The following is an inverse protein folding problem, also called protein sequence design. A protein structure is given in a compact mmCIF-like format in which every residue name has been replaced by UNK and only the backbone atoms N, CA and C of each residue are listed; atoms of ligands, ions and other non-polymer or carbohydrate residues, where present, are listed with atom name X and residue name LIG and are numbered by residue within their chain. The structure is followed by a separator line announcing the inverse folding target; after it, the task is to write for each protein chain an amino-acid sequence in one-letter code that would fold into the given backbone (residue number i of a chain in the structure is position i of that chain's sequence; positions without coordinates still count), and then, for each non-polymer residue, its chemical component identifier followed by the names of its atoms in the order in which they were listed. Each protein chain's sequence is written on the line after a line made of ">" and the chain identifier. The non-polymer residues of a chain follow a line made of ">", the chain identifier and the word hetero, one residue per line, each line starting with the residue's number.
data_IF_536613922544
#
_entry.id   IF_536613922544
#
_cell.length_a   1.000
_cell.length_b   1.000
_cell.length_c   1.000
_cell.angle_alpha   90.00
_cell.angle_beta   90.00
_cell.angle_gamma   90.00
#
_symmetry.space_group_name_H-M   'P 1'
#
loop_
_entity.id
_entity.type
_entity.pdbx_description
1 polymer ?
#
# COMPACT_ATOMS: atom_id res chain seq x y z
N UNK A 1 20.61 -28.50 -8.20
CA UNK A 1 19.21 -27.47 -7.07
C UNK A 1 19.37 -26.19 -6.46
N UNK A 2 17.94 -25.96 -6.76
CA UNK A 2 17.98 -23.97 -6.16
C UNK A 2 17.66 -24.15 -4.89
N UNK A 3 17.79 -23.12 -4.13
CA UNK A 3 17.47 -22.57 -2.75
C UNK A 3 17.07 -21.23 -2.94
N UNK A 4 16.36 -20.76 -2.77
CA UNK A 4 15.82 -19.55 -1.98
C UNK A 4 15.66 -19.67 -0.45
N UNK A 5 16.78 -18.46 -0.20
CA UNK A 5 17.06 -18.08 1.08
C UNK A 5 16.81 -16.96 2.13
N UNK A 6 15.91 -16.57 3.02
CA UNK A 6 16.11 -15.32 3.71
C UNK A 6 16.91 -15.41 4.36
N UNK A 7 17.69 -14.11 4.80
CA UNK A 7 18.60 -13.72 5.80
C UNK A 7 18.50 -13.45 7.10
N UNK A 8 17.13 -12.85 6.92
CA UNK A 8 15.88 -11.94 7.53
C UNK A 8 16.31 -10.29 7.68
N UNK A 9 15.75 -9.41 8.72
CA UNK A 9 15.98 -8.37 8.53
C UNK A 9 17.49 -7.52 9.54
N UNK A 10 17.67 -8.51 10.10
CA UNK A 10 19.21 -8.92 10.85
C UNK A 10 20.15 -8.87 9.62
N UNK A 11 20.30 -9.41 8.68
CA UNK A 11 20.89 -10.00 8.11
C UNK A 11 21.85 -11.20 8.60
N UNK A 12 22.98 -11.06 8.45
CA UNK A 12 23.84 -12.15 9.26
C UNK A 12 24.01 -12.89 10.67
N UNK A 13 23.36 -11.47 11.33
CA UNK A 13 22.97 -11.61 12.83
C UNK A 13 21.40 -12.30 12.99
N UNK A 14 21.00 -12.19 11.68
CA UNK A 14 19.67 -13.25 11.97
C UNK A 14 19.35 -14.63 11.69
N UNK A 15 20.53 -15.20 10.59
CA UNK A 15 20.55 -16.30 9.79
C UNK A 15 20.17 -17.44 11.19
N UNK A 16 19.02 -18.24 11.11
CA UNK A 16 18.79 -19.25 11.63
C UNK A 16 20.68 -20.41 11.78
N UNK A 17 21.16 -21.04 12.88
CA UNK A 17 21.67 -22.29 12.52
C UNK A 17 21.53 -23.10 11.32
N UNK A 18 20.50 -23.55 10.90
CA UNK A 18 20.39 -24.88 10.27
C UNK A 18 20.77 -23.72 8.59
N UNK A 19 20.34 -22.73 8.30
CA UNK A 19 20.40 -21.87 7.00
C UNK A 19 21.97 -21.71 7.15
N UNK A 20 22.46 -21.89 7.59
CA UNK A 20 24.41 -21.20 7.92
C UNK A 20 24.71 -22.39 7.55
N UNK A 21 24.00 -24.02 8.09
CA UNK A 21 24.71 -25.26 7.33
C UNK A 21 24.38 -25.25 5.89
N UNK A 22 23.18 -25.04 5.50
CA UNK A 22 23.22 -24.81 3.93
C UNK A 22 23.96 -24.24 3.15
N UNK A 23 24.50 -23.03 3.72
CA UNK A 23 24.93 -21.64 2.84
C UNK A 23 26.11 -22.45 3.05
N UNK A 24 26.82 -22.85 3.93
CA UNK A 24 28.48 -23.70 3.93
C UNK A 24 28.45 -25.07 2.97
N UNK A 25 27.33 -25.49 3.09
CA UNK A 25 27.41 -26.50 2.29
C UNK A 25 27.44 -26.59 0.66
N UNK A 26 26.62 -25.47 0.32
CA UNK A 26 26.45 -24.86 -1.06
C UNK A 26 27.81 -24.40 -2.30
N UNK A 27 27.78 -25.26 -3.12
CA UNK A 27 28.70 -24.65 -4.50
C UNK A 27 28.70 -23.39 -4.96
N UNK A 28 27.76 -22.73 -5.24
CA UNK A 28 27.80 -21.30 -5.52
C UNK A 28 26.50 -20.83 -4.86
N UNK A 29 26.57 -19.75 -4.00
CA UNK A 29 25.95 -18.57 -3.03
C UNK A 29 25.83 -17.11 -3.60
N UNK A 30 24.72 -16.60 -4.46
CA UNK A 30 24.67 -15.96 -5.16
C UNK A 30 23.59 -14.75 -4.28
N UNK A 31 24.36 -13.63 -4.06
CA UNK A 31 23.34 -12.52 -2.83
C UNK A 31 22.80 -11.32 -3.72
N UNK A 32 21.53 -11.29 -3.84
CA UNK A 32 21.10 -10.54 -4.63
C UNK A 32 20.94 -9.31 -3.57
N UNK A 33 21.04 -8.17 -4.53
CA UNK A 33 21.56 -6.72 -3.75
C UNK A 33 20.76 -5.87 -4.35
N UNK A 34 19.45 -6.15 -4.89
CA UNK A 34 18.58 -5.28 -5.21
C UNK A 34 17.06 -4.85 -4.74
N UNK A 35 16.94 -5.46 -4.51
CA UNK A 35 15.50 -5.70 -3.13
C UNK A 35 15.19 -5.18 -1.88
N UNK A 36 16.62 -5.05 -1.33
CA UNK A 36 17.57 -4.61 0.21
C UNK A 36 18.82 -4.13 -0.18
N UNK A 37 19.10 -3.12 0.64
CA UNK A 37 20.68 -2.61 0.57
C UNK A 37 21.24 -3.75 1.41
N UNK A 38 22.43 -3.73 0.84
CA UNK A 38 23.78 -4.80 1.32
C UNK A 38 24.51 -3.81 2.43
N UNK A 39 25.14 -3.92 3.53
CA UNK A 39 25.94 -3.24 4.11
C UNK A 39 27.32 -4.06 4.02
N UNK A 40 28.39 -3.51 3.53
CA UNK A 40 29.84 -3.85 3.47
C UNK A 40 30.39 -4.91 4.26
N UNK A 41 30.06 -4.42 5.67
CA UNK A 41 30.22 -5.41 7.30
C UNK A 41 29.53 -6.81 6.58
N UNK A 42 28.32 -6.50 6.64
CA UNK A 42 27.52 -7.73 6.13
C UNK A 42 27.80 -8.22 5.27
N UNK A 43 28.35 -8.35 3.89
CA UNK A 43 28.66 -8.92 2.74
C UNK A 43 29.98 -9.68 3.27
N UNK A 44 30.90 -9.46 4.09
CA UNK A 44 32.02 -9.94 4.33
C UNK A 44 31.72 -11.00 4.94
N UNK A 45 30.95 -10.84 5.83
CA UNK A 45 30.74 -11.89 7.10
C UNK A 45 29.60 -12.94 6.56
N UNK A 46 28.35 -12.69 5.05
CA UNK A 46 28.21 -13.77 4.46
C UNK A 46 29.23 -14.41 3.63
N UNK A 47 30.18 -13.77 3.03
CA UNK A 47 31.08 -14.25 2.51
C UNK A 47 31.79 -15.00 3.11
N UNK A 48 32.39 -14.75 4.14
CA UNK A 48 32.77 -15.54 5.21
C UNK A 48 32.23 -16.99 5.56
N UNK A 49 30.94 -16.91 5.95
CA UNK A 49 30.04 -18.33 5.58
C UNK A 49 30.21 -18.93 4.53
N UNK A 50 30.56 -18.48 3.63
CA UNK A 50 30.16 -19.87 2.25
C UNK A 50 31.62 -20.26 1.90
N UNK A 51 31.73 -21.89 2.14
CA UNK A 51 32.72 -22.46 1.37
C UNK A 51 33.02 -22.77 0.08
N UNK A 52 31.70 -22.24 -0.81
CA UNK A 52 31.89 -22.33 -2.09
C UNK A 52 32.00 -21.14 -2.67
N UNK A 53 31.53 -21.12 -3.92
CA UNK A 53 32.04 -19.65 -4.73
C UNK A 53 30.70 -18.33 -4.28
N UNK A 54 31.22 -17.29 -4.17
CA UNK A 54 30.37 -16.38 -3.81
C UNK A 54 30.07 -15.05 -4.47
N UNK A 55 29.22 -14.82 -4.86
CA UNK A 55 29.28 -13.67 -6.27
C UNK A 55 27.78 -12.77 -5.72
N UNK A 56 28.05 -11.52 -5.98
CA UNK A 56 26.74 -10.33 -5.82
C UNK A 56 25.63 -10.32 -7.12
N UNK A 57 24.28 -10.34 -6.68
CA UNK A 57 23.45 -10.70 -8.11
C UNK A 57 23.19 -9.31 -8.00
N UNK A 58 23.30 -8.44 -9.18
CA UNK A 58 22.07 -7.67 -9.65
C UNK A 58 21.16 -7.69 -10.12
N UNK A 59 20.35 -7.12 -10.18
CA UNK A 59 18.43 -7.21 -11.05
C UNK A 59 18.81 -8.12 -11.97
N UNK A 60 19.29 -7.37 -12.88
CA UNK A 60 19.46 -8.19 -14.43
C UNK A 60 19.91 -9.85 -14.11
N UNK A 61 20.37 -9.91 -13.10
CA UNK A 61 21.00 -11.49 -13.25
C UNK A 61 20.07 -12.01 -12.79
N UNK A 62 19.53 -12.02 -11.39
CA UNK A 62 18.33 -12.44 -10.67
C UNK A 62 17.14 -12.46 -11.97
N UNK A 63 16.12 -11.88 -13.14
CA UNK A 63 15.16 -11.69 -13.59
C UNK A 63 15.66 -12.13 -15.32
N UNK A 64 17.40 -12.61 -15.21
CA UNK A 64 17.77 -13.03 -16.78
C UNK A 64 17.26 -14.48 -16.33
N UNK A 65 18.01 -14.54 -15.20
CA UNK A 65 17.63 -16.00 -14.17
C UNK A 65 18.70 -17.33 -14.83
N UNK A 66 19.52 -17.09 -16.22
CA UNK A 66 19.83 -18.16 -17.16
C UNK A 66 21.09 -19.18 -16.49
N UNK A 67 22.14 -17.91 -15.76
CA UNK A 67 22.67 -17.87 -15.01
C UNK A 67 22.88 -18.97 -14.10
N UNK A 68 21.93 -18.74 -12.86
CA UNK A 68 21.59 -19.54 -12.00
C UNK A 68 20.86 -20.59 -12.37
N UNK A 69 20.20 -20.73 -12.83
CA UNK A 69 19.51 -22.09 -13.82
C UNK A 69 20.11 -23.01 -14.08
N UNK A 70 21.43 -22.18 -15.42
CA UNK A 70 22.79 -23.14 -15.80
C UNK A 70 23.28 -23.84 -14.53
N UNK A 71 23.49 -22.85 -13.48
CA UNK A 71 24.70 -23.66 -12.35
C UNK A 71 23.91 -24.79 -11.85
N UNK A 72 22.46 -24.28 -11.49
CA UNK A 72 21.92 -25.11 -10.67
C UNK A 72 21.31 -26.42 -11.02
N UNK A 73 21.75 -26.70 -12.77
CA UNK A 73 21.23 -27.93 -13.04
C UNK A 73 22.32 -29.14 -12.63
N UNK A 74 23.42 -28.93 -12.27
CA UNK A 74 24.82 -29.63 -11.95
C UNK A 74 25.46 -29.47 -10.20
N UNK A 75 24.70 -28.53 -9.46
CA UNK A 75 25.54 -27.82 -8.68
C UNK A 75 24.37 -27.28 -7.59
N UNK A 76 24.85 -27.66 -6.08
CA UNK A 76 23.72 -26.68 -4.86
C UNK A 76 23.95 -25.24 -5.06
N UNK A 77 23.09 -24.73 -5.41
CA UNK A 77 22.81 -22.96 -6.04
C UNK A 77 22.10 -22.33 -4.43
N UNK A 78 22.37 -21.47 -4.12
CA UNK A 78 21.55 -20.12 -3.37
C UNK A 78 21.33 -18.94 -4.02
N UNK A 79 20.08 -18.78 -3.29
CA UNK A 79 19.74 -17.22 -3.92
C UNK A 79 19.33 -16.77 -2.60
N UNK A 80 20.59 -15.89 -2.37
CA UNK A 80 20.23 -15.45 -0.60
C UNK A 80 19.88 -14.00 -0.94
N UNK A 81 18.94 -13.75 -0.52
CA UNK A 81 17.96 -12.16 -0.35
C UNK A 81 17.91 -11.63 1.29
N UNK A 82 17.82 -10.51 2.01
CA UNK A 82 17.75 -10.03 2.67
C UNK A 82 15.77 -9.92 3.14
N UNK A 83 15.37 -10.34 4.58
CA UNK A 83 14.03 -10.77 4.69
C UNK A 83 13.67 -11.82 4.05
N UNK A 84 12.75 -12.16 3.72
CA UNK A 84 12.22 -12.78 3.24
C UNK A 84 12.37 -13.13 1.77
N UNK A 85 12.94 -14.34 0.94
CA UNK A 85 12.54 -14.51 -0.35
C UNK A 85 11.54 -14.14 -1.49
N UNK A 86 10.37 -14.34 -0.44
CA UNK A 86 8.95 -14.00 -1.12
C UNK A 86 8.75 -12.89 -0.83
N UNK A 87 8.88 -12.24 0.25
CA UNK A 87 8.02 -10.84 0.50
C UNK A 87 8.30 -9.74 -0.44
N UNK A 88 7.81 -9.28 -1.02
CA UNK A 88 7.91 -7.99 -1.60
C UNK A 88 9.21 -8.30 -3.14
N UNK A 89 8.96 -9.24 -3.57
CA UNK A 89 10.34 -9.75 -4.60
C UNK A 89 9.62 -10.53 -5.84
N UNK A 90 10.30 -10.58 -6.75
CA UNK A 90 9.96 -11.29 -7.80
C UNK A 90 10.63 -12.74 -7.61
N UNK A 91 11.22 -13.24 -6.65
CA UNK A 91 11.92 -14.48 -6.88
C UNK A 91 11.14 -15.83 -6.70
N UNK A 92 10.13 -15.71 -7.05
CA UNK A 92 9.02 -16.72 -6.93
C UNK A 92 9.02 -17.29 -9.12
N UNK A 93 9.20 -16.08 -9.58
CA UNK A 93 9.57 -16.47 -10.91
C UNK A 93 10.40 -17.38 -11.22
N UNK A 94 11.71 -16.94 -11.12
CA UNK A 94 12.70 -17.49 -10.99
C UNK A 94 12.70 -19.31 -10.60
N UNK A 95 12.15 -19.17 -9.41
CA UNK A 95 11.47 -20.65 -8.87
C UNK A 95 10.55 -21.27 -9.27
N UNK A 96 10.02 -20.51 -10.07
CA UNK A 96 8.81 -21.42 -11.63
C UNK A 96 9.57 -21.56 -12.87
N UNK A 97 10.12 -21.24 -13.14
CA UNK A 97 11.08 -21.37 -14.19
C UNK A 97 11.98 -22.54 -14.12
N UNK A 98 13.11 -22.47 -12.86
CA UNK A 98 13.94 -23.66 -11.70
C UNK A 98 12.70 -24.98 -12.07
N UNK A 99 11.79 -24.86 -11.85
CA UNK A 99 10.46 -26.52 -11.85
C UNK A 99 10.21 -26.67 -13.04
N UNK A 100 10.16 -25.67 -14.15
CA UNK A 100 9.92 -25.91 -15.17
C UNK A 100 10.76 -26.82 -15.74
N UNK A 101 12.16 -26.52 -15.87
CA UNK A 101 13.21 -27.32 -16.07
C UNK A 101 13.80 -28.34 -15.42
N UNK A 102 12.86 -28.94 -14.36
CA UNK A 102 13.07 -30.15 -13.76
C UNK A 102 14.27 -30.19 -12.61
N UNK A 103 14.46 -28.67 -12.04
CA UNK A 103 15.45 -28.55 -11.23
C UNK A 103 14.59 -28.45 -9.49
N UNK A 104 15.38 -29.44 -9.04
CA UNK A 104 14.94 -29.40 -7.36
C UNK A 104 15.05 -28.02 -7.19
N UNK A 105 13.78 -27.31 -6.37
CA UNK A 105 14.09 -26.44 -5.54
C UNK A 105 13.47 -26.74 -3.99
N UNK A 106 14.32 -25.94 -3.42
CA UNK A 106 13.77 -25.66 -2.20
C UNK A 106 14.12 -24.00 -1.24
N UNK A 107 13.21 -23.81 -0.15
CA UNK A 107 12.77 -22.80 0.32
C UNK A 107 13.75 -22.46 1.67
N UNK A 108 14.52 -21.73 2.38
CA UNK A 108 14.61 -21.02 3.77
C UNK A 108 13.98 -20.08 4.06
N UNK A 109 12.32 -19.91 4.81
CA UNK A 109 12.36 -18.83 5.23
C UNK A 109 12.77 -18.05 6.27
N UNK A 110 12.40 -16.58 6.37
CA UNK A 110 13.22 -16.30 7.34
C UNK A 110 12.36 -14.36 8.09
N UNK A 111 12.31 -14.07 8.96
CA UNK A 111 11.81 -12.88 9.46
C UNK A 111 11.70 -11.59 8.53
N UNK A 112 10.95 -11.07 7.73
CA UNK A 112 10.49 -10.11 6.55
C UNK A 112 10.04 -8.41 7.56
N UNK A 113 10.85 -7.41 7.23
CA UNK A 113 10.66 -5.97 7.30
C UNK A 113 9.19 -5.73 7.74
N UNK A 114 7.93 -5.87 6.55
CA UNK A 114 6.88 -5.94 6.68
C UNK A 114 6.05 -6.69 7.72
N UNK A 115 6.78 -7.52 8.55
CA UNK A 115 6.04 -8.37 9.60
C UNK A 115 6.61 -7.65 10.70
N UNK A 116 7.97 -7.66 11.00
CA UNK A 116 8.97 -7.12 11.82
C UNK A 116 8.36 -6.01 12.39
N UNK A 117 8.12 -4.78 11.53
CA UNK A 117 7.61 -3.32 11.60
C UNK A 117 6.40 -3.03 12.12
N UNK A 118 5.59 -4.22 11.80
CA UNK A 118 4.16 -4.40 12.78
C UNK A 118 4.17 -4.40 13.71
N UNK A 119 5.09 -5.61 14.13
CA UNK A 119 5.49 -5.72 15.67
C UNK A 119 5.76 -4.76 16.39
N UNK A 120 6.88 -4.03 16.09
CA UNK A 120 7.97 -3.10 16.45
C UNK A 120 7.08 -2.12 16.78
N UNK A 121 5.99 -1.32 16.20
CA UNK A 121 4.99 -0.49 16.26
C UNK A 121 4.37 -0.76 17.28
N UNK A 122 3.91 -1.66 17.40
CA UNK A 122 2.45 -2.30 18.91
C UNK A 122 1.39 -2.58 17.75
N UNK A 123 1.65 -2.74 16.46
CA UNK A 123 0.13 -2.72 15.66
C UNK A 123 -0.36 -3.82 15.34
N UNK A 124 -1.72 -4.52 15.61
CA UNK A 124 -2.13 -5.52 15.37
C UNK A 124 -1.91 -6.43 13.73
N UNK A 125 -1.12 -7.16 13.87
CA UNK A 125 -1.01 -7.24 12.55
C UNK A 125 -1.84 -8.06 10.96
N UNK A 126 -3.42 -8.82 12.09
CA UNK A 126 -4.45 -8.44 10.84
C UNK A 126 -4.67 -7.72 10.86
N UNK A 127 -4.90 -6.50 11.66
CA UNK A 127 -5.42 -4.80 10.52
C UNK A 127 -4.47 -4.81 9.92
N UNK A 128 -3.54 -4.72 8.99
CA UNK A 128 -2.77 -4.53 8.05
C UNK A 128 -3.27 -4.94 6.36
N UNK A 129 -3.83 -3.70 6.00
CA UNK A 129 -4.55 -3.76 4.53
C UNK A 129 -3.46 -3.97 3.33
N UNK A 130 -3.90 -3.93 2.36
CA UNK A 130 -2.94 -4.70 1.50
C UNK A 130 -2.24 -2.94 1.12
N UNK A 131 -0.85 -4.21 1.06
CA UNK A 131 0.38 -3.55 0.98
C UNK A 131 1.11 -2.45 -0.37
N UNK A 132 1.78 -1.17 -0.20
CA UNK A 132 2.14 -0.38 -1.25
C UNK A 132 3.06 0.10 -1.33
N UNK A 133 3.62 0.27 -2.61
CA UNK A 133 5.18 0.96 -3.09
C UNK A 133 4.51 2.03 -3.49
N UNK A 134 5.30 3.38 -2.84
CA UNK A 134 5.50 4.52 -3.31
C UNK A 134 7.48 4.43 -3.87
N UNK A 135 6.71 5.04 -5.71
CA UNK A 135 7.95 5.84 -6.12
C UNK A 135 8.27 6.82 -6.70
N UNK A 136 9.44 7.92 -6.83
CA UNK A 136 9.69 9.36 -6.99
C UNK A 136 9.27 9.27 -8.03
N UNK A 137 8.50 8.34 -9.10
CA UNK A 137 7.76 8.85 -10.18
C UNK A 137 6.07 9.00 -9.98
N UNK A 138 6.59 10.58 -9.90
CA UNK A 138 5.07 11.33 -9.65
C UNK A 138 3.49 10.45 -10.45
N UNK A 139 4.14 10.11 -11.59
CA UNK A 139 2.29 9.44 -12.23
C UNK A 139 2.20 7.84 -11.48
N UNK A 140 3.15 7.71 -10.44
CA UNK A 140 3.00 5.87 -9.46
C UNK A 140 2.22 6.26 -8.93
N UNK A 141 1.92 7.37 -7.96
CA UNK A 141 1.11 7.84 -6.82
C UNK A 141 -0.22 7.52 -6.57
N UNK A 142 -0.88 7.44 -8.15
CA UNK A 142 -1.98 7.18 -7.97
C UNK A 142 -2.48 6.33 -7.47
N UNK A 143 -1.59 4.84 -8.01
CA UNK A 143 -1.99 3.19 -7.42
C UNK A 143 -2.11 3.15 -5.85
N UNK A 144 -0.78 3.52 -5.17
CA UNK A 144 -0.85 3.39 -3.78
C UNK A 144 -1.58 4.44 -2.87
N UNK A 145 -2.45 5.37 -3.73
CA UNK A 145 -3.64 6.46 -2.89
C UNK A 145 -4.44 5.50 -3.13
N UNK A 146 -4.74 5.61 -3.88
CA UNK A 146 -6.23 4.61 -4.24
C UNK A 146 -6.30 3.20 -3.27
N UNK A 147 -5.25 2.44 -2.65
CA UNK A 147 -5.07 1.37 -2.03
C UNK A 147 -4.99 1.83 -0.69
N UNK A 148 -4.39 3.21 -0.25
CA UNK A 148 -4.47 3.64 1.36
C UNK A 148 -5.96 3.84 1.28
N UNK A 149 -6.77 4.84 0.44
CA UNK A 149 -8.27 5.20 0.78
C UNK A 149 -9.22 3.94 0.87
N UNK A 150 -8.82 2.53 0.02
CA UNK A 150 -9.52 1.39 0.43
C UNK A 150 -9.12 0.57 1.53
N UNK A 151 -8.07 1.19 2.08
CA UNK A 151 -7.46 0.17 3.48
C UNK A 151 -8.47 0.93 4.72
N UNK A 152 -8.26 2.85 4.48
CA UNK A 152 -9.09 3.42 5.39
C UNK A 152 -10.54 3.20 5.33
N UNK A 153 -11.19 2.94 4.45
CA UNK A 153 -12.52 2.40 4.10
C UNK A 153 -12.79 1.34 5.45
N UNK A 154 -11.90 0.09 4.98
CA UNK A 154 -12.29 -0.89 6.04
C UNK A 154 -11.48 -0.81 7.36
N UNK A 155 -11.10 0.75 8.05
CA UNK A 155 -10.53 0.88 9.00
C UNK A 155 -9.35 -0.05 9.07
N UNK A 156 -8.09 -0.16 8.26
CA UNK A 156 -6.90 -1.19 8.26
C UNK A 156 -5.84 -0.32 8.06
N UNK A 157 -4.59 -0.76 8.56
CA UNK A 157 -3.59 0.27 8.41
C UNK A 157 -2.81 -0.16 6.66
N UNK A 158 -2.39 0.76 6.20
CA UNK A 158 -1.62 1.02 5.07
C UNK A 158 0.10 0.88 5.17
N UNK A 159 0.38 -0.54 4.83
CA UNK A 159 2.26 -0.65 4.74
C UNK A 159 2.28 0.32 3.48
N UNK A 160 3.90 0.82 3.35
CA UNK A 160 3.77 1.54 2.44
C UNK A 160 5.28 1.81 2.52
N UNK A 161 5.99 0.54 1.26
CA UNK A 161 7.52 0.24 1.02
C UNK A 161 7.92 1.80 0.34
N UNK A 162 9.02 2.00 0.47
CA UNK A 162 9.42 3.28 -0.64
C UNK A 162 10.44 2.74 -1.15
N UNK A 163 10.29 3.32 -2.68
CA UNK A 163 11.58 3.20 -3.62
C UNK A 163 13.03 2.97 -3.36
N UNK A 164 13.94 1.71 -3.73
CA UNK A 164 15.16 1.59 -3.63
C UNK A 164 15.25 0.90 -4.74
N UNK A 165 16.26 1.90 -5.41
CA UNK A 165 17.35 1.51 -6.98
C UNK A 165 18.67 1.47 -6.61
N UNK A 166 18.51 0.19 -6.56
CA UNK A 166 20.54 -0.26 -6.39
C UNK A 166 21.43 0.47 -7.23
N UNK A 167 20.83 0.65 -8.74
CA UNK A 167 22.16 1.30 -9.50
C UNK A 167 22.62 2.73 -9.40
N UNK A 168 21.65 3.56 -8.71
CA UNK A 168 21.53 4.49 -8.40
C UNK A 168 21.85 5.38 -7.18
N UNK A 169 21.82 4.10 -6.41
CA UNK A 169 21.99 3.76 -4.67
C UNK A 169 20.91 4.91 -4.06
N UNK A 170 19.89 4.73 -4.89
CA UNK A 170 19.00 6.47 -4.44
C UNK A 170 17.65 5.50 -3.52
N UNK A 171 17.41 6.30 -2.55
CA UNK A 171 16.14 5.88 -1.73
C UNK A 171 15.49 6.62 -1.21
N UNK A 172 13.97 6.56 -1.37
CA UNK A 172 12.60 7.53 -1.55
C UNK A 172 12.82 7.96 -0.04
N UNK A 173 12.82 9.21 -0.07
CA UNK A 173 13.00 9.78 1.80
C UNK A 173 11.50 9.85 1.98
N UNK A 174 10.57 9.62 3.12
CA UNK A 174 9.61 9.78 3.58
C UNK A 174 9.36 11.15 3.81
N UNK A 175 9.82 12.06 3.72
CA UNK A 175 9.32 13.16 3.22
C UNK A 175 8.46 13.52 2.03
N UNK A 176 9.42 12.92 1.33
CA UNK A 176 8.57 13.02 -0.39
C UNK A 176 7.82 12.39 -0.52
N UNK A 177 7.61 11.12 -0.14
CA UNK A 177 6.37 10.30 -0.39
C UNK A 177 4.87 10.59 0.60
N UNK A 178 5.53 11.54 1.63
CA UNK A 178 4.38 12.09 2.41
C UNK A 178 3.77 13.24 1.53
N UNK A 179 4.57 14.07 0.92
CA UNK A 179 4.29 15.51 0.11
C UNK A 179 3.78 15.08 -1.36
N UNK A 180 3.69 13.86 -2.21
CA UNK A 180 3.49 12.92 -2.93
C UNK A 180 2.18 12.42 -2.87
N UNK A 181 1.43 12.14 -1.49
CA UNK A 181 0.55 11.68 -1.24
C UNK A 181 -0.60 13.07 -0.93
N UNK A 182 0.53 13.70 -0.21
CA UNK A 182 -0.58 15.28 -0.25
C UNK A 182 -0.63 16.14 -1.51
N UNK A 183 -0.11 15.93 -2.39
CA UNK A 183 -0.33 16.32 -4.29
C UNK A 183 -1.33 15.43 -4.44
N UNK A 184 -1.34 14.00 -4.53
CA UNK A 184 -1.99 13.54 -5.04
C UNK A 184 -3.88 13.32 -4.72
N UNK A 185 -3.71 13.60 -3.09
CA UNK A 185 -5.07 14.42 -2.80
C UNK A 185 -5.13 15.54 -3.37
N UNK A 186 -4.79 16.47 -3.69
CA UNK A 186 -5.40 18.23 -4.36
C UNK A 186 -5.40 17.54 -5.60
N UNK A 187 -5.32 16.33 -6.57
CA UNK A 187 -5.61 16.18 -7.69
C UNK A 187 -7.15 15.41 -7.52
N UNK A 188 -7.50 14.38 -6.50
CA UNK A 188 -8.13 13.42 -6.08
C UNK A 188 -9.09 14.07 -5.56
N UNK A 189 -9.18 14.96 -4.67
CA UNK A 189 -10.05 15.54 -3.62
C UNK A 189 -10.87 14.21 -2.92
N UNK A 190 -10.57 13.80 -2.48
CA UNK A 190 -11.07 12.77 -1.79
C UNK A 190 -10.92 12.36 -0.03
N UNK A 191 -10.49 13.47 0.30
CA UNK A 191 -10.09 13.57 1.79
C UNK A 191 -9.40 12.49 2.48
N UNK A 192 -9.04 11.56 1.78
CA UNK A 192 -7.99 10.43 2.52
C UNK A 192 -6.63 11.03 3.10
N UNK A 193 -6.01 11.66 2.48
CA UNK A 193 -4.90 12.29 3.42
C UNK A 193 -4.85 13.88 3.42
N UNK A 194 -3.94 14.65 4.63
CA UNK A 194 -4.60 16.03 5.19
C UNK A 194 -3.04 15.60 6.13
N UNK A 195 -3.22 17.44 6.19
CA UNK A 195 -1.78 17.61 7.08
C UNK A 195 -1.82 17.34 8.41
N UNK A 196 -3.16 16.09 9.10
CA UNK A 196 -3.92 16.12 10.29
C UNK A 196 -3.68 14.48 10.41
N UNK A 197 -3.46 13.81 8.91
CA UNK A 197 -3.13 12.40 8.87
C UNK A 197 -1.65 12.06 9.81
N UNK A 198 -2.13 10.77 10.59
CA UNK A 198 -1.58 10.23 11.72
C UNK A 198 -0.58 9.18 10.65
N UNK A 199 0.85 8.60 11.15
CA UNK A 199 1.46 7.96 10.07
C UNK A 199 2.55 7.87 11.22
N UNK A 200 3.19 6.64 10.69
CA UNK A 200 4.44 6.40 11.34
C UNK A 200 5.73 5.74 10.42
N UNK A 201 6.47 6.28 11.10
CA UNK A 201 7.75 6.21 9.60
C UNK A 201 9.10 5.65 10.63
N UNK A 202 8.83 4.24 10.00
CA UNK A 202 9.75 3.21 10.48
C UNK A 202 11.40 3.29 9.78
N UNK A 203 12.16 3.45 10.12
CA UNK A 203 13.85 3.17 9.98
C UNK A 203 14.26 2.25 10.13
N UNK A 204 15.08 1.74 9.33
CA UNK A 204 16.26 0.77 9.99
C UNK A 204 15.39 -0.61 10.79
N UNK A 205 14.99 -0.80 10.89
CA UNK A 205 14.35 -1.77 11.47
C UNK A 205 14.90 -3.14 11.17
N UNK A 206 15.14 -3.56 12.75
CA UNK A 206 15.67 -4.83 12.68
C UNK A 206 17.35 -4.36 12.69
N UNK A 207 18.29 -3.44 12.75
CA UNK A 207 19.35 -2.69 12.98
C UNK A 207 19.52 -2.15 14.38
N UNK A 208 20.94 -2.38 14.51
CA UNK A 208 21.21 -1.30 15.92
C UNK A 208 21.03 0.28 15.73
N UNK A 209 20.80 0.74 14.63
CA UNK A 209 20.18 2.49 14.64
C UNK A 209 18.73 2.34 14.20
N UNK A 210 17.94 0.99 14.66
CA UNK A 210 16.46 1.12 14.18
C UNK A 210 15.88 2.68 14.92
N UNK A 211 14.92 3.33 14.16
CA UNK A 211 14.48 4.29 14.21
C UNK A 211 12.69 4.11 14.62
N UNK A 212 11.66 4.39 15.13
CA UNK A 212 10.07 4.44 15.11
C UNK A 212 9.46 5.83 15.63
N UNK A 213 9.17 6.50 14.33
CA UNK A 213 8.84 7.92 15.08
C UNK A 213 6.93 8.20 14.57
N UNK A 214 6.68 8.39 15.29
CA UNK A 214 4.52 8.54 14.97
C UNK A 214 4.46 9.79 14.94
N UNK A 215 3.85 10.49 14.38
CA UNK A 215 2.92 11.50 14.44
C UNK A 215 1.81 12.41 12.94
N UNK A 216 1.74 13.60 12.80
CA UNK A 216 0.98 14.11 12.01
C UNK A 216 1.93 14.42 10.66
N UNK A 217 1.08 14.20 9.99
CA UNK A 217 2.46 14.64 8.54
C UNK A 217 3.01 15.99 8.78
N UNK A 218 2.21 16.88 9.09
CA UNK A 218 2.80 18.23 9.27
C UNK A 218 4.55 18.47 10.37
N UNK A 219 4.07 17.15 11.30
CA UNK A 219 5.38 17.41 12.15
C UNK A 219 6.09 16.09 11.86
N UNK A 220 5.96 14.97 11.39
CA UNK A 220 6.58 14.82 10.33
C UNK A 220 7.47 15.11 9.11
N UNK A 221 6.99 15.88 8.68
CA UNK A 221 7.80 16.68 7.90
C UNK A 221 8.72 17.32 8.42
N UNK A 222 8.85 18.00 9.27
CA UNK A 222 9.53 18.63 9.99
C UNK A 222 10.90 17.72 10.90
N UNK A 223 11.15 16.48 10.54
CA UNK A 223 11.39 15.54 11.52
C UNK A 223 12.65 14.65 10.35
N UNK A 224 13.76 14.51 10.98
CA UNK A 224 15.26 13.81 10.49
C UNK A 224 14.83 12.30 11.03
N UNK A 225 14.20 11.38 10.01
CA UNK A 225 14.43 10.23 10.07
C UNK A 225 16.04 9.46 10.28
N UNK A 226 17.34 10.31 9.28
CA UNK A 226 18.30 9.57 9.84
C UNK A 226 18.65 8.65 8.45
N UNK A 227 19.46 7.74 8.33
CA UNK A 227 20.13 7.02 6.75
C UNK A 227 18.43 5.87 6.03
N UNK A 228 18.66 5.76 5.13
CA UNK A 228 17.49 4.57 5.01
C UNK A 228 18.04 3.00 5.41
N UNK A 229 17.61 2.24 5.29
CA UNK A 229 16.32 2.50 4.54
C UNK A 229 14.90 2.70 5.92
N UNK A 230 13.82 3.46 4.80
CA UNK A 230 12.81 3.32 5.21
C UNK A 230 11.61 2.69 5.04
N UNK A 231 10.14 3.15 5.77
CA UNK A 231 8.79 2.91 5.08
C UNK A 231 7.82 3.70 5.94
N UNK A 232 6.59 3.59 5.81
CA UNK A 232 5.62 4.39 6.50
C UNK A 232 4.00 3.25 6.64
N UNK A 233 3.87 3.65 7.80
CA UNK A 233 2.75 3.10 7.96
C UNK A 233 1.88 4.10 8.10
N UNK A 234 0.26 4.27 7.50
CA UNK A 234 -0.68 5.27 7.90
C UNK A 234 -2.27 4.48 8.11
N UNK A 235 -2.09 4.50 9.66
CA UNK A 235 -2.91 4.10 10.46
C UNK A 235 -4.59 3.80 10.29
N UNK A 236 -4.87 2.89 9.72
CA UNK A 236 -6.30 3.36 10.19
C UNK A 236 -7.07 3.03 11.32
N UNK A 237 -8.33 2.56 11.34
CA UNK A 237 -8.89 2.19 13.04
C UNK A 237 -8.18 1.88 13.75
N UNK A 238 -7.93 2.36 15.30
CA UNK A 238 -6.74 2.21 16.26
C UNK A 238 -7.59 1.35 16.70
N UNK A 239 -7.15 -0.11 17.78
CA UNK A 239 -7.78 -0.64 18.80
C UNK A 239 -7.01 0.34 20.00
N UNK A 240 -7.35 0.47 21.39
CA UNK A 240 -7.02 1.25 22.18
C UNK A 240 -5.55 0.54 22.54
N UNK A 241 -4.88 -0.80 22.44
CA UNK A 241 -4.25 -1.41 22.86
C UNK A 241 -3.14 -0.80 22.03
N UNK A 242 -3.75 -0.42 20.50
CA UNK A 242 -2.17 -0.13 19.74
C UNK A 242 -1.78 1.12 19.55
N UNK A 243 -3.01 2.09 19.98
CA UNK A 243 -2.63 3.29 20.89
C UNK A 243 -1.70 3.82 21.97
N UNK A 244 -1.99 2.98 22.80
CA UNK A 244 -1.15 2.51 23.85
C UNK A 244 -0.08 2.34 23.48
N UNK A 245 0.05 1.44 22.48
CA UNK A 245 1.80 1.17 21.99
C UNK A 245 2.69 1.38 21.07
N UNK A 246 1.79 2.66 20.37
CA UNK A 246 2.25 3.51 19.76
C UNK A 246 2.86 4.81 20.41
N UNK A 247 2.40 5.04 20.90
CA UNK A 247 2.75 6.50 22.47
C UNK A 247 3.57 6.02 23.37
N UNK A 248 3.93 4.88 23.87
CA UNK A 248 4.98 4.25 24.34
C UNK A 248 6.17 3.98 23.41
N UNK A 249 6.11 3.18 22.19
CA UNK A 249 7.07 2.59 21.94
C UNK A 249 8.05 2.78 20.79
N UNK A 250 7.22 4.66 20.21
CA UNK A 250 7.57 5.10 18.89
C UNK A 250 8.36 6.43 20.03
N UNK A 251 8.87 7.46 19.19
CA UNK A 251 8.98 8.78 19.23
C UNK A 251 8.14 9.32 19.02
N UNK A 252 6.80 9.26 19.71
CA UNK A 252 5.20 10.08 19.45
C UNK A 252 5.92 11.12 19.42
N UNK A 253 5.33 12.44 18.36
CA UNK A 253 5.51 13.64 18.17
C UNK A 253 3.76 13.99 18.41
N UNK A 254 2.76 13.13 18.24
CA UNK A 254 1.19 13.53 18.16
C UNK A 254 0.55 12.43 18.86
N UNK A 255 -0.29 12.68 19.62
CA UNK A 255 -1.44 11.21 19.68
C UNK A 255 -2.08 11.01 18.67
N UNK A 256 -1.92 9.28 19.05
CA UNK A 256 -2.46 8.80 17.89
C UNK A 256 -4.12 9.15 17.66
N UNK A 257 -4.12 8.96 16.53
CA UNK A 257 -5.49 9.08 15.44
C UNK A 257 -6.10 8.26 14.95
N UNK A 258 -7.25 7.87 14.71
CA UNK A 258 -8.14 7.34 13.86
C UNK A 258 -7.87 8.00 12.29
N UNK A 259 -7.79 7.84 11.61
CA UNK A 259 -8.21 8.11 10.28
C UNK A 259 -8.89 7.73 9.47
N UNK A 260 -9.26 6.91 9.62
CA UNK A 260 -10.59 5.77 9.00
C UNK A 260 -11.91 6.86 9.30
N UNK A 261 -12.36 7.10 10.63
CA UNK A 261 -13.14 7.81 10.89
C UNK A 261 -13.79 9.01 10.26
N UNK A 262 -12.98 9.67 9.40
CA UNK A 262 -13.25 11.14 8.64
C UNK A 262 -13.37 10.46 6.89
N UNK A 263 -13.45 9.17 6.80
CA UNK A 263 -13.15 8.91 5.31
C UNK A 263 -14.75 8.12 5.19
N UNK A 264 -15.44 8.18 3.74
CA UNK A 264 -15.92 8.17 3.25
C UNK A 264 -16.40 6.94 2.14
N UNK A 265 -17.12 6.46 1.46
CA UNK A 265 -17.07 5.29 0.83
C UNK A 265 -17.60 6.45 -0.47
N UNK A 266 -17.01 5.63 -1.63
CA UNK A 266 -17.44 6.56 -3.16
C UNK A 266 -18.86 6.69 -2.94
N UNK A 267 -19.65 5.82 -2.75
CA UNK A 267 -21.06 5.78 -2.92
C UNK A 267 -21.39 6.90 -2.47
N UNK A 268 -21.26 7.10 -1.14
CA UNK A 268 -21.88 8.12 0.08
C UNK A 268 -21.06 9.40 -0.34
N UNK A 269 -19.80 9.63 -0.82
CA UNK A 269 -19.38 10.94 -1.59
C UNK A 269 -20.32 11.13 -2.33
N UNK A 270 -20.49 10.39 -3.44
CA UNK A 270 -21.34 10.52 -4.36
C UNK A 270 -22.62 10.67 -4.53
N UNK A 271 -23.35 10.45 -3.15
CA UNK A 271 -25.10 11.06 -2.59
C UNK A 271 -24.72 11.81 -2.40
N UNK A 272 -24.14 12.54 -1.49
CA UNK A 272 -23.73 14.05 -0.74
C UNK A 272 -23.58 14.81 -1.81
N UNK A 273 -23.06 14.61 -2.98
CA UNK A 273 -22.76 15.55 -3.98
C UNK A 273 -24.20 15.66 -5.30
N UNK A 274 -24.09 14.31 -5.37
CA UNK A 274 -25.39 14.14 -6.28
C UNK A 274 -27.00 14.53 -6.33
N UNK A 275 -27.48 14.37 -4.65
CA UNK A 275 -28.33 14.53 -4.55
C UNK A 275 -28.82 15.59 -4.16
N UNK A 276 -28.03 17.05 -3.91
CA UNK A 276 -28.27 18.24 -3.67
C UNK A 276 -28.87 18.60 -5.05
N UNK A 277 -27.64 18.43 -6.10
CA UNK A 277 -27.71 18.93 -7.12
C UNK A 277 -29.13 18.83 -8.04
N UNK A 278 -29.41 17.17 -7.89
CA UNK A 278 -30.46 17.14 -8.88
C UNK A 278 -31.51 17.15 -8.17
N UNK A 279 -31.46 17.26 -6.60
CA UNK A 279 -32.77 18.21 -6.07
C UNK A 279 -33.12 19.75 -6.75
N UNK A 280 -32.30 20.63 -6.93
CA UNK A 280 -31.87 21.68 -7.47
C UNK A 280 -32.60 21.61 -8.63
N UNK A 281 -32.13 20.95 -9.62
CA UNK A 281 -32.22 20.74 -10.78
C UNK A 281 -34.12 20.22 -11.69
N UNK A 282 -34.38 19.66 -10.21
CA UNK A 282 -35.64 19.19 -9.99
C UNK A 282 -36.94 20.55 -9.86
N UNK A 283 -36.28 21.02 -8.62
CA UNK A 283 -36.77 22.52 -8.75
C UNK A 283 -37.08 22.94 -9.51
N UNK A 284 -35.88 23.43 -10.43
CA UNK A 284 -35.85 24.15 -11.39
C UNK A 284 -36.44 24.05 -12.66
N UNK A 285 -36.87 22.59 -12.47
CA UNK A 285 -37.91 22.11 -13.94
C UNK A 285 -39.03 21.91 -13.68
N UNK A 286 -39.54 21.54 -12.74
CA UNK A 286 -40.97 21.41 -11.96
C UNK A 286 -41.97 22.84 -12.78
N UNK A 287 -41.56 23.73 -12.41
CA UNK A 287 -42.85 24.96 -13.03
C UNK A 287 -42.96 24.91 -14.44
N UNK A 288 -42.16 24.44 -15.16
CA UNK A 288 -41.95 23.79 -17.02
C UNK A 288 -43.59 22.94 -17.32
N UNK A 289 -44.03 22.19 -16.52
CA UNK A 289 -44.67 20.92 -16.27
C UNK A 289 -45.82 21.04 -15.94
N UNK A 290 -45.94 21.95 -14.88
CA UNK A 290 -47.24 21.99 -14.42
C UNK A 290 -48.29 22.05 -14.19
N UNK A 291 -49.08 22.14 -15.78
CA UNK A 291 -49.78 21.78 -16.29
C UNK A 291 -50.27 20.78 -17.24
N UNK A 292 -49.34 19.95 -16.98
CA UNK A 292 -49.60 18.51 -17.87
C UNK A 292 -49.13 17.03 -16.71
N UNK A 293 -50.43 16.27 -16.84
CA UNK A 293 -50.93 15.23 -16.13
C UNK A 293 -49.78 14.37 -16.44
N UNK A 294 -49.82 14.21 -17.62
CA UNK A 294 -48.00 13.41 -18.17
C UNK A 294 -46.97 13.41 -17.39
N UNK A 295 -46.59 14.59 -17.21
CA UNK A 295 -45.32 15.01 -16.41
C UNK A 295 -45.35 14.88 -14.82
N UNK A 296 -46.26 15.38 -14.34
CA UNK A 296 -46.29 14.97 -12.77
C UNK A 296 -46.06 13.78 -12.54
N UNK A 297 -46.40 12.60 -12.81
CA UNK A 297 -45.88 11.68 -12.43
C UNK A 297 -44.18 11.10 -13.07
N UNK A 298 -43.79 11.60 -13.60
CA UNK A 298 -42.39 11.60 -13.64
C UNK A 298 -41.63 12.46 -12.71
N UNK A 299 -42.14 13.44 -12.75
CA UNK A 299 -41.79 14.65 -11.68
C UNK A 299 -41.45 13.97 -10.56
N UNK A 300 -42.36 13.38 -9.93
CA UNK A 300 -43.32 12.53 -8.59
C UNK A 300 -42.20 11.07 -8.53
N UNK A 301 -41.84 10.50 -9.48
CA UNK A 301 -41.20 9.47 -9.69
C UNK A 301 -39.17 9.91 -9.49
N UNK A 302 -38.88 10.96 -10.25
CA UNK A 302 -38.03 11.51 -9.92
C UNK A 302 -37.34 12.26 -7.99
N UNK A 303 -39.07 12.90 -7.54
CA UNK A 303 -38.28 13.19 -6.07
C UNK A 303 -38.98 11.60 -5.69
N UNK A 304 -38.88 10.94 -5.99
CA UNK A 304 -39.37 9.33 -5.02
C UNK A 304 -37.92 8.61 -5.08
N UNK A 305 -37.35 8.89 -6.42
CA UNK A 305 -35.94 8.07 -6.64
C UNK A 305 -34.52 9.15 -5.68
N UNK A 306 -35.07 10.43 -5.59
CA UNK A 306 -33.69 11.15 -4.79
C UNK A 306 -34.41 10.79 -3.09
N UNK A 307 -35.22 10.67 -2.76
CA UNK A 307 -35.64 10.21 -1.42
C UNK A 307 -34.82 8.88 -1.31
N UNK A 308 -35.08 7.54 -1.70
CA UNK A 308 -35.17 6.74 -2.15
C UNK A 308 -32.99 6.30 -2.25
N UNK A 309 -32.39 7.21 -2.41
CA UNK A 309 -31.15 7.03 -2.10
C UNK A 309 -30.57 7.74 -1.60
N UNK A 310 -31.59 8.75 -0.66
CA UNK A 310 -31.00 8.68 0.70
C UNK A 310 -31.18 7.43 2.08
N UNK A 311 -32.66 7.17 1.70
CA UNK A 311 -32.95 5.85 2.73
C UNK A 311 -32.53 4.85 2.22
N UNK A 312 -31.77 4.49 1.35
CA UNK A 312 -31.00 3.16 0.76
C UNK A 312 -29.55 3.44 1.46
N UNK A 313 -28.78 4.72 1.16
CA UNK A 313 -27.32 4.80 2.14
C UNK A 313 -27.91 5.04 3.29
N UNK A 314 -28.66 5.24 4.33
CA UNK A 314 -29.20 5.20 5.94
C UNK A 314 -28.71 3.80 6.20
N UNK A 315 -29.81 2.96 5.37
CA UNK A 315 -29.37 1.60 5.55
C UNK A 315 -28.77 0.41 5.13
N UNK A 316 -27.03 1.41 4.60
CA UNK A 316 -25.82 1.10 4.36
C UNK A 316 -25.80 0.21 3.06
N UNK A 317 -27.32 0.69 2.58
CA UNK A 317 -27.47 -0.26 0.68
C UNK A 317 -26.66 0.79 -0.25
N UNK A 318 -25.78 1.04 -0.06
CA UNK A 318 -24.85 1.72 -1.35
C UNK A 318 -25.00 1.88 -2.26
N UNK A 319 -24.92 0.43 -2.91
CA UNK A 319 -25.31 0.41 -4.54
C UNK A 319 -26.52 0.86 -4.79
N UNK A 320 -27.82 0.59 -4.15
CA UNK A 320 -28.99 1.08 -4.45
C UNK A 320 -28.93 2.56 -4.36
N UNK A 321 -28.06 3.04 -3.44
CA UNK A 321 -28.16 4.22 -3.47
C UNK A 321 -27.86 5.19 -4.66
N UNK A 322 -26.94 4.47 -5.08
CA UNK A 322 -26.02 5.25 -6.59
C UNK A 322 -26.67 4.62 -7.30
N UNK A 323 -27.38 4.04 -7.59
CA UNK A 323 -28.20 3.31 -8.80
C UNK A 323 -29.83 4.58 -8.78
N UNK A 324 -30.40 4.66 -7.62
CA UNK A 324 -31.71 5.64 -7.36
C UNK A 324 -31.48 6.93 -7.79
N UNK A 325 -30.19 7.66 -7.43
CA UNK A 325 -30.07 8.77 -7.34
C UNK A 325 -29.04 8.71 -9.16
N UNK A 326 -28.94 8.19 -9.60
CA UNK A 326 -28.60 8.12 -11.43
C UNK A 326 -30.31 7.84 -12.09
N UNK A 327 -31.08 7.23 -11.53
CA UNK A 327 -32.20 6.94 -12.37
C UNK A 327 -33.01 8.58 -12.17
N UNK A 328 -32.99 9.14 -10.81
CA UNK A 328 -33.49 10.73 -10.53
C UNK A 328 -33.15 11.53 -11.39
N UNK A 329 -31.47 11.57 -11.72
CA UNK A 329 -31.03 12.23 -12.39
C UNK A 329 -31.33 12.16 -13.93
N UNK A 330 -31.17 11.44 -14.39
CA UNK A 330 -31.88 10.74 -15.88
C UNK A 330 -32.94 11.10 -16.25
N UNK A 331 -34.67 10.98 -15.71
CA UNK A 331 -34.86 11.52 -15.10
C UNK A 331 -35.37 13.15 -15.64
N UNK A 332 -34.59 13.48 -14.48
CA UNK A 332 -34.70 15.29 -14.60
C UNK A 332 -34.13 15.79 -15.44
N UNK A 333 -33.00 15.22 -15.88
CA UNK A 333 -32.24 15.45 -17.12
C UNK A 333 -33.11 15.52 -18.50
N UNK A 334 -33.70 14.57 -18.99
CA UNK A 334 -34.64 13.74 -19.83
C UNK A 334 -35.74 15.58 -19.87
N UNK A 335 -36.27 15.78 -18.57
CA UNK A 335 -37.34 16.78 -18.59
C UNK A 335 -36.53 17.99 -19.19
N UNK A 336 -35.51 18.35 -18.39
CA UNK A 336 -34.44 19.80 -19.11
C UNK A 336 -34.70 19.87 -20.56
N UNK A 337 -33.88 18.79 -21.05
CA UNK A 337 -33.77 18.38 -22.61
C UNK A 337 -34.85 19.08 -23.04
N UNK A 338 -36.12 18.35 -22.81
CA UNK A 338 -37.45 18.27 -23.47
C UNK A 338 -37.81 19.70 -23.43
N UNK A 339 -37.23 20.63 -22.80
CA UNK A 339 -37.30 21.96 -22.68
C UNK A 339 -36.61 23.03 -23.41
N UNK A 340 -35.35 22.17 -24.23
CA UNK A 340 -34.05 22.77 -24.46
C UNK A 340 -33.38 23.35 -23.42
N UNK A 341 -33.32 23.23 -22.16
CA UNK A 341 -32.60 23.39 -21.00
C UNK A 341 -31.33 22.15 -21.02
N UNK A 342 -30.00 23.00 -21.28
CA UNK A 342 -29.05 22.48 -20.78
C UNK A 342 -29.12 21.07 -20.05
N UNK A 343 -28.45 19.84 -19.23
CA UNK A 343 -28.76 18.81 -18.82
C UNK A 343 -27.79 19.51 -17.46
N UNK A 344 -28.05 19.42 -16.22
CA UNK A 344 -27.00 20.17 -15.26
C UNK A 344 -25.77 19.81 -14.65
N UNK A 345 -25.96 18.44 -14.94
CA UNK A 345 -24.70 17.54 -14.55
C UNK A 345 -23.59 16.79 -15.99
#
# INVERSE_FOLDING_TARGET
>A
MLWFVGLGVSGPDSIPKEVGKIIQKADLVYLESFTSPIYKEHEEDIKNLVNGNFKIAKRWLVEDGQEILKAAKNSTVILLSYGDPYIATTHIELRTRAKLENIETKTAHSASVITSMIGEVGLQFYKVGRIVTIMSEKKSITTPYKIIFKNLIEGIHSVILLEYNQDENFFLDPKDAILSLLDAEKEQKRNVVNENTFAVVVSRIGLKTQKITSGKFTNLLKTNFGEPPHSIIITGKLHFTESDAISVLTECLDKPLDNSSRIKSVSIQMIEKYVPLVREALEEIKPFYNDSKEFCEILQNAELYINDAEDFLKQGKDENAVLSIGYADGLVDALRMAKGIDPKM
#
